data_IF_478271118481
#
_entry.id   IF_478271118481
#
_cell.length_a   1.000
_cell.length_b   1.000
_cell.length_c   1.000
_cell.angle_alpha   90.00
_cell.angle_beta   90.00
_cell.angle_gamma   90.00
#
_symmetry.space_group_name_H-M   'P 1'
#
loop_
_entity.id
_entity.type
_entity.pdbx_description
1 polymer ?
#
# COMPACT_ATOMS: atom_id res chain seq x y z
N UNK A 1 0.14 24.64 -3.40
CA UNK A 1 1.74 24.09 -3.35
C UNK A 1 2.16 22.99 -4.82
N UNK A 2 3.54 23.63 -5.13
CA UNK A 2 3.35 22.94 -6.06
C UNK A 2 4.40 21.82 -5.84
N UNK A 3 4.00 20.45 -6.34
CA UNK A 3 4.44 19.25 -6.20
C UNK A 3 5.44 18.83 -6.79
N UNK A 4 6.80 18.04 -6.79
CA UNK A 4 7.61 17.58 -7.35
C UNK A 4 7.61 16.65 -7.89
N UNK A 5 7.08 15.33 -6.93
CA UNK A 5 6.87 13.62 -7.28
C UNK A 5 5.15 13.69 -7.24
N UNK A 6 5.13 11.79 -7.64
CA UNK A 6 3.59 11.74 -7.38
C UNK A 6 4.21 10.64 -6.64
N UNK A 7 3.58 10.08 -5.83
CA UNK A 7 3.17 8.50 -4.80
C UNK A 7 1.94 8.30 -4.54
N UNK A 8 2.18 6.73 -4.15
CA UNK A 8 0.33 6.10 -4.38
C UNK A 8 1.14 5.27 -2.89
N UNK A 9 -0.01 5.50 -2.12
CA UNK A 9 -0.15 5.11 -0.64
C UNK A 9 -0.97 4.09 -0.39
N UNK A 10 -0.31 2.43 -0.82
CA UNK A 10 -1.18 1.61 -0.35
C UNK A 10 -1.44 0.84 0.85
N UNK A 11 -2.73 0.63 1.69
CA UNK A 11 -2.94 0.00 2.45
C UNK A 11 -2.67 1.37 3.78
N UNK A 12 -3.19 2.57 3.21
CA UNK A 12 -3.32 4.32 3.49
C UNK A 12 -3.14 4.28 5.26
N UNK A 13 -4.57 3.12 5.49
CA UNK A 13 -5.03 3.70 6.68
C UNK A 13 -5.30 5.11 6.60
N UNK A 14 -5.34 5.66 8.06
CA UNK A 14 -5.83 6.94 8.02
C UNK A 14 -5.23 8.10 7.50
N UNK A 15 -3.85 7.75 6.87
CA UNK A 15 -3.35 8.38 6.03
C UNK A 15 -2.09 9.03 6.74
N UNK A 16 -1.31 8.32 7.35
CA UNK A 16 0.02 8.58 7.74
C UNK A 16 0.89 9.13 6.64
N UNK A 17 1.23 8.21 5.81
CA UNK A 17 2.07 8.37 4.96
C UNK A 17 1.74 9.32 3.88
N UNK A 18 0.22 9.93 3.83
CA UNK A 18 0.27 11.25 3.13
C UNK A 18 0.29 12.11 3.81
N UNK A 19 0.14 12.30 4.75
CA UNK A 19 0.97 13.69 5.27
C UNK A 19 2.47 13.91 5.14
N UNK A 20 3.10 12.66 5.11
CA UNK A 20 4.65 12.82 5.03
C UNK A 20 4.90 13.10 3.25
N UNK A 21 3.85 12.70 2.26
CA UNK A 21 3.78 13.08 0.93
C UNK A 21 3.46 14.36 1.36
N UNK A 22 2.62 15.00 1.75
CA UNK A 22 2.34 16.45 1.97
C UNK A 22 3.72 17.36 2.45
N UNK A 23 3.85 17.18 3.42
CA UNK A 23 5.15 17.48 3.48
C UNK A 23 6.59 17.38 2.59
N UNK A 24 6.89 16.68 2.05
CA UNK A 24 8.19 16.18 0.70
C UNK A 24 7.43 16.78 -0.47
N UNK A 25 6.60 17.24 -0.81
CA UNK A 25 6.00 17.52 -2.21
C UNK A 25 5.91 16.94 -2.86
N UNK A 26 5.14 15.35 -2.59
CA UNK A 26 4.92 14.21 -3.58
C UNK A 26 3.36 14.17 -3.25
N UNK A 27 2.61 14.25 -4.54
CA UNK A 27 1.36 14.42 -4.68
C UNK A 27 0.74 13.06 -4.52
N UNK A 28 -0.11 12.58 -3.78
CA UNK A 28 -0.91 11.50 -3.92
C UNK A 28 -1.46 11.24 -4.77
N UNK A 29 -1.49 10.50 -5.82
CA UNK A 29 -2.47 10.42 -6.90
C UNK A 29 -3.15 9.17 -6.95
N UNK A 30 -2.70 8.09 -5.82
CA UNK A 30 -3.35 6.83 -5.98
C UNK A 30 -3.44 6.51 -4.37
N UNK A 31 -4.40 6.00 -3.75
CA UNK A 31 -4.39 5.18 -2.39
C UNK A 31 -5.41 4.33 -2.56
N UNK A 32 -4.95 3.39 -1.60
CA UNK A 32 -5.58 2.39 -1.22
C UNK A 32 -6.10 1.81 0.08
N UNK A 33 -6.72 1.58 0.20
CA UNK A 33 -7.57 0.78 1.77
C UNK A 33 -8.06 -0.04 1.57
N UNK A 34 -9.06 -1.34 2.74
CA UNK A 34 -10.26 -2.10 1.53
C UNK A 34 -10.78 -2.19 3.64
N UNK A 35 -10.19 -1.28 4.37
CA UNK A 35 -10.92 -1.77 5.85
C UNK A 35 -12.12 -0.30 5.80
N UNK A 36 -13.05 -0.29 6.22
CA UNK A 36 -14.12 1.09 5.89
C UNK A 36 -14.11 2.24 7.05
N UNK A 37 -13.64 1.44 8.47
CA UNK A 37 -13.24 3.02 9.18
C UNK A 37 -11.94 3.67 9.02
N UNK A 38 -10.95 2.58 8.69
CA UNK A 38 -9.87 3.96 7.99
C UNK A 38 -10.10 4.56 6.78
N UNK A 39 -11.05 4.19 5.71
CA UNK A 39 -11.37 5.02 4.34
C UNK A 39 -12.23 6.27 5.31
N UNK A 40 -12.80 6.11 5.85
CA UNK A 40 -13.47 7.06 7.05
C UNK A 40 -12.96 8.15 7.39
N UNK A 41 -11.90 8.06 8.19
CA UNK A 41 -10.75 8.57 8.46
C UNK A 41 -9.99 9.77 7.24
N UNK A 42 -9.77 9.08 6.54
CA UNK A 42 -8.90 9.39 5.77
C UNK A 42 -9.66 10.23 4.85
N UNK A 43 -10.83 9.71 4.36
CA UNK A 43 -11.83 10.97 3.81
C UNK A 43 -11.94 12.25 4.65
N UNK A 44 -12.14 11.84 5.74
CA UNK A 44 -12.42 13.12 6.97
C UNK A 44 -10.87 14.18 7.06
N UNK A 45 -9.47 13.46 6.71
CA UNK A 45 -8.88 14.15 6.85
C UNK A 45 -7.96 14.43 5.23
N UNK A 46 -8.64 14.28 4.61
CA UNK A 46 -8.06 14.37 2.98
C UNK A 46 -9.09 14.66 2.10
N UNK A 47 -10.08 14.42 2.16
CA UNK A 47 -11.32 14.88 1.38
C UNK A 47 -11.50 14.10 -0.07
N UNK A 48 -10.68 12.50 0.67
CA UNK A 48 -10.81 11.69 -0.72
C UNK A 48 -10.47 10.38 -0.13
N UNK A 49 -11.75 9.83 -0.95
CA UNK A 49 -12.11 8.27 -0.47
C UNK A 49 -10.86 7.39 -0.84
N UNK A 50 -10.10 6.79 -0.30
CA UNK A 50 -9.37 5.40 -1.06
C UNK A 50 -9.71 4.38 -1.65
N UNK A 51 -9.40 3.95 -2.38
CA UNK A 51 -9.71 2.58 -3.61
C UNK A 51 -9.94 2.07 -2.67
N UNK A 52 -10.73 0.67 -2.43
CA UNK A 52 -11.30 -0.73 -1.85
C UNK A 52 -9.99 -1.00 -2.13
N UNK A 53 -10.57 -2.63 -1.70
CA UNK A 53 -9.40 -3.74 -1.82
C UNK A 53 -8.66 -3.52 -3.20
N UNK A 54 -7.12 -3.62 -3.07
CA UNK A 54 -6.08 -3.47 -3.75
C UNK A 54 -5.84 -4.81 -4.50
N UNK A 55 -6.66 -6.08 -3.74
CA UNK A 55 -6.45 -7.37 -4.90
C UNK A 55 -7.44 -6.91 -6.36
N UNK A 56 -8.54 -6.01 -6.27
CA UNK A 56 -9.27 -5.84 -7.45
C UNK A 56 -9.10 -5.15 -7.89
N UNK A 57 -7.57 -4.43 -8.14
CA UNK A 57 -6.90 -3.22 -9.23
C UNK A 57 -6.09 -3.90 -9.60
N UNK A 58 -5.74 -3.10 -10.76
CA UNK A 58 -4.84 -3.99 -12.00
C UNK A 58 -3.60 -3.01 -11.62
N UNK A 59 -3.06 -3.43 -11.63
CA UNK A 59 -1.77 -2.56 -12.08
C UNK A 59 -1.31 -1.73 -12.95
N UNK A 60 -1.80 -1.42 -14.37
CA UNK A 60 -2.35 -0.87 -15.23
C UNK A 60 -2.98 0.01 -14.93
N UNK A 61 -4.06 0.48 -13.98
CA UNK A 61 -4.89 1.04 -13.78
C UNK A 61 -4.34 2.50 -12.89
N UNK A 62 -3.19 2.03 -12.44
CA UNK A 62 -2.68 2.91 -11.33
C UNK A 62 -2.22 3.57 -12.39
N UNK A 63 -2.42 5.34 -11.90
CA UNK A 63 -1.41 6.26 -12.23
C UNK A 63 -0.25 6.19 -12.11
N UNK A 64 0.88 6.43 -13.49
CA UNK A 64 2.36 6.53 -13.30
C UNK A 64 3.02 7.41 -11.82
N UNK A 65 3.83 6.94 -11.84
CA UNK A 65 3.84 7.25 -9.94
C UNK A 65 5.96 7.33 -9.86
N UNK A 66 6.41 8.10 -8.78
CA UNK A 66 7.73 7.87 -8.61
C UNK A 66 8.01 7.09 -6.99
N UNK A 67 6.71 7.11 -6.58
CA UNK A 67 6.80 7.01 -4.61
C UNK A 67 6.00 5.88 -4.80
N UNK A 68 6.16 4.78 -4.38
CA UNK A 68 5.48 3.83 -3.43
C UNK A 68 5.57 3.69 -2.00
N UNK A 69 4.48 4.16 -1.57
CA UNK A 69 4.37 3.55 0.12
C UNK A 69 3.48 2.82 0.35
N UNK A 70 3.80 1.78 1.18
CA UNK A 70 2.94 0.50 1.48
C UNK A 70 3.36 0.23 2.98
N UNK A 71 1.94 0.82 4.06
CA UNK A 71 2.16 -0.09 5.50
C UNK A 71 1.42 -1.43 5.41
N UNK A 72 1.88 -2.26 4.91
CA UNK A 72 1.05 -3.68 5.18
C UNK A 72 1.41 -4.47 5.88
N UNK A 73 -0.29 -5.31 6.82
CA UNK A 73 0.00 -5.97 7.88
C UNK A 73 1.15 -6.79 7.92
N UNK A 74 1.32 -7.48 8.89
CA UNK A 74 2.65 -8.76 9.16
C UNK A 74 1.52 -9.49 9.00
N UNK A 75 2.13 -10.14 7.42
CA UNK A 75 1.35 -11.69 7.07
C UNK A 75 2.50 -13.00 7.48
N UNK A 76 2.32 -13.53 8.89
CA UNK A 76 3.25 -14.42 8.72
C UNK A 76 2.87 -16.12 7.52
N UNK A 77 4.03 -16.10 6.78
CA UNK A 77 3.75 -17.23 6.31
C UNK A 77 4.09 -18.62 7.25
N UNK A 78 3.27 -19.57 7.17
CA UNK A 78 3.00 -20.64 7.48
C UNK A 78 4.41 -21.85 7.48
N UNK A 79 5.25 -22.40 8.54
CA UNK A 79 5.99 -22.84 8.35
C UNK A 79 5.46 -24.13 8.05
N UNK A 80 4.41 -25.27 8.35
CA UNK A 80 3.79 -26.11 7.48
C UNK A 80 3.62 -26.26 6.21
N UNK A 81 3.38 -24.83 5.53
CA UNK A 81 3.17 -24.72 4.24
C UNK A 81 4.59 -25.02 3.43
N UNK A 82 5.72 -24.68 4.15
CA UNK A 82 6.82 -24.94 3.35
C UNK A 82 6.79 -24.87 1.87
N UNK A 83 7.63 -25.43 1.42
CA UNK A 83 7.48 -25.54 0.31
C UNK A 83 6.52 -25.41 -0.65
N UNK A 84 5.78 -26.31 -0.83
CA UNK A 84 4.48 -26.03 -1.63
C UNK A 84 3.62 -25.13 -1.68
N UNK A 85 3.75 -24.80 -0.19
CA UNK A 85 2.44 -23.98 -0.22
C UNK A 85 2.93 -22.36 0.26
N UNK A 86 4.43 -22.29 -0.47
CA UNK A 86 5.30 -21.29 -0.21
C UNK A 86 4.72 -20.06 -1.26
N UNK A 87 4.53 -20.66 -2.84
CA UNK A 87 4.57 -19.53 -3.60
C UNK A 87 2.73 -18.99 -3.62
N UNK A 88 1.98 -20.31 -2.87
CA UNK A 88 0.69 -19.59 -2.79
C UNK A 88 0.15 -19.21 -1.71
N UNK A 89 1.32 -19.17 -0.41
CA UNK A 89 0.65 -18.01 0.48
C UNK A 89 1.55 -16.47 0.13
N UNK A 90 1.99 -16.34 -0.97
CA UNK A 90 2.76 -15.34 -1.48
C UNK A 90 1.53 -14.83 -2.43
N UNK A 91 0.97 -15.39 -3.00
CA UNK A 91 -0.21 -14.94 -3.84
C UNK A 91 -1.17 -14.59 -3.06
N UNK A 92 -1.47 -15.16 -1.83
CA UNK A 92 -2.82 -14.64 -1.39
C UNK A 92 -2.54 -13.56 -0.34
N UNK A 93 -1.00 -12.91 -0.69
CA UNK A 93 -0.65 -12.02 0.34
C UNK A 93 -1.11 -10.68 -0.03
N UNK A 94 -1.08 -9.56 0.50
CA UNK A 94 -1.05 -8.29 -0.04
C UNK A 94 0.18 -8.06 -0.24
N UNK A 95 1.63 -9.38 0.28
CA UNK A 95 2.97 -8.51 -0.05
C UNK A 95 2.90 -8.53 -1.81
N UNK A 96 1.99 -9.83 -1.68
CA UNK A 96 1.96 -10.14 -3.52
C UNK A 96 1.47 -8.70 -4.39
N UNK A 97 0.60 -7.94 -3.72
CA UNK A 97 -0.28 -7.39 -4.44
C UNK A 97 0.86 -5.86 -4.96
N UNK A 98 2.16 -5.94 -3.30
CA UNK A 98 2.52 -4.66 -3.75
C UNK A 98 3.57 -4.86 -4.80
N UNK A 99 4.30 -6.21 -4.97
CA UNK A 99 5.20 -7.11 -5.96
C UNK A 99 4.52 -6.73 -7.12
N UNK A 100 3.20 -7.07 -7.38
CA UNK A 100 2.91 -7.24 -8.99
C UNK A 100 2.61 -5.38 -9.33
N UNK A 101 1.89 -4.61 -8.56
CA UNK A 101 2.33 -3.20 -8.67
C UNK A 101 3.86 -2.79 -9.22
N UNK A 102 4.68 -3.02 -8.15
CA UNK A 102 6.07 -2.79 -8.19
C UNK A 102 6.71 -3.54 -9.56
N UNK A 103 6.78 -4.25 -10.29
CA UNK A 103 7.00 -5.06 -11.16
C UNK A 103 6.31 -4.65 -12.84
N UNK A 104 5.06 -3.95 -12.19
CA UNK A 104 4.79 -3.24 -13.38
C UNK A 104 5.09 -1.94 -13.64
N UNK A 105 5.29 -1.17 -12.75
CA UNK A 105 5.29 0.56 -12.50
C UNK A 105 7.05 0.40 -12.27
N UNK A 106 7.70 -0.46 -11.78
CA UNK A 106 9.04 0.46 -11.44
C UNK A 106 9.31 1.23 -11.33
N UNK A 107 8.70 1.51 -9.94
CA UNK A 107 9.25 3.56 -9.48
C UNK A 107 10.36 3.19 -8.79
N UNK A 108 11.23 4.48 -8.74
CA UNK A 108 12.48 4.50 -8.43
C UNK A 108 12.85 4.37 -6.98
N UNK A 109 11.42 4.84 -6.21
CA UNK A 109 11.88 4.95 -4.10
C UNK A 109 10.58 4.00 -4.35
N UNK A 110 10.96 3.33 -3.14
CA UNK A 110 9.81 2.54 -2.55
C UNK A 110 9.95 2.41 -1.05
N UNK A 111 8.72 2.59 -0.23
CA UNK A 111 8.79 2.76 1.34
C UNK A 111 7.93 1.43 1.83
N UNK A 112 8.53 0.31 2.46
CA UNK A 112 7.43 -0.69 3.18
C UNK A 112 7.77 -0.56 4.23
N UNK A 113 6.54 -0.42 4.94
CA UNK A 113 6.66 -0.94 6.84
C UNK A 113 5.94 -1.71 6.56
N UNK A 114 6.18 -2.56 7.67
CA UNK A 114 5.77 -4.36 7.64
C UNK A 114 4.96 -3.69 9.45
N UNK A 115 3.75 -3.36 9.95
CA UNK A 115 3.16 -3.71 11.03
C UNK A 115 3.13 -4.95 11.69
N UNK A 116 3.80 -4.56 12.40
CA UNK A 116 3.67 -6.27 13.90
C UNK A 116 2.27 -5.70 14.37
N UNK A 117 2.34 -7.28 14.22
CA UNK A 117 1.05 -7.14 15.01
C UNK A 117 1.24 -7.32 16.28
N UNK A 118 1.30 -6.33 17.13
CA UNK A 118 1.52 -6.28 18.68
C UNK A 118 1.89 -7.48 19.30
N UNK A 119 1.46 -8.27 18.92
CA UNK A 119 1.74 -9.29 19.06
C UNK A 119 2.62 -9.77 19.56
N UNK A 120 3.43 -9.57 19.64
CA UNK A 120 4.11 -10.03 19.54
C UNK A 120 4.05 -10.35 20.67
N UNK A 121 3.91 -10.60 20.58
CA UNK A 121 4.30 -10.76 20.78
C UNK A 121 3.77 -11.83 21.78
#
# INVERSE_FOLDING_TARGET
>A
MKYKYKGIDLFCGIGGFRLAMKDNKVECVFSSDNDKFAQQTYEANFHEIPTGDIKAVEAKDIPAFDILSAGFPCQPFSYAGEKQGFKDEVRGTLFFDVCRILEYHKPPMVFLENVKGLKSH
#
